data_IF_692351918855
#
_entry.id   IF_692351918855
#
_cell.length_a   1.000
_cell.length_b   1.000
_cell.length_c   1.000
_cell.angle_alpha   90.00
_cell.angle_beta   90.00
_cell.angle_gamma   90.00
#
_symmetry.space_group_name_H-M   'P 1'
#
loop_
_entity.id
_entity.type
_entity.pdbx_description
1 polymer ?
#
# COMPACT_ATOMS: atom_id res chain seq x y z
N UNK A 1 -12.60 1.51 17.12
CA UNK A 1 -12.43 -0.04 16.71
C UNK A 1 -10.52 -0.06 16.19
N UNK A 2 -10.33 -1.07 17.01
CA UNK A 2 -8.81 -1.31 15.65
C UNK A 2 -9.01 -1.81 14.67
N UNK A 3 -7.97 -0.65 13.41
CA UNK A 3 -8.23 -1.53 12.29
C UNK A 3 -6.89 -2.31 11.62
N UNK A 4 -7.87 -3.35 10.82
CA UNK A 4 -6.56 -3.93 9.85
C UNK A 4 -5.53 -3.52 9.15
N UNK A 5 -4.76 -3.87 9.82
CA UNK A 5 -3.44 -3.49 9.33
C UNK A 5 -2.95 -4.49 7.89
N UNK A 6 -2.57 -3.93 6.84
CA UNK A 6 -2.75 -3.97 5.25
C UNK A 6 -0.47 -4.18 4.55
N UNK A 7 -0.11 -4.92 4.28
CA UNK A 7 1.03 -4.82 3.57
C UNK A 7 0.45 -5.03 1.79
N UNK A 8 0.66 -3.82 1.27
CA UNK A 8 0.95 -4.41 -0.32
C UNK A 8 1.77 -4.94 -0.55
N UNK A 9 1.59 -6.43 -1.44
CA UNK A 9 3.07 -7.12 -2.00
C UNK A 9 2.62 -6.96 -3.31
N UNK A 10 3.41 -6.71 -4.05
CA UNK A 10 3.52 -6.16 -5.51
C UNK A 10 2.84 -4.69 -5.96
N UNK A 11 3.72 -3.95 -6.45
CA UNK A 11 3.21 -2.19 -6.98
C UNK A 11 3.06 -2.60 -8.33
N UNK A 12 1.96 -3.57 -9.17
CA UNK A 12 1.56 -3.49 -10.79
C UNK A 12 1.08 -3.43 -10.81
N UNK A 13 0.06 -3.91 -11.72
CA UNK A 13 -1.46 -3.48 -12.63
C UNK A 13 -2.46 -3.22 -11.54
N UNK A 14 -2.45 -3.98 -10.53
CA UNK A 14 -4.00 -4.14 -9.62
C UNK A 14 -3.71 -3.56 -8.30
N UNK A 15 -2.60 -3.36 -7.98
CA UNK A 15 -1.85 -2.69 -6.48
C UNK A 15 -2.90 -1.27 -6.39
N UNK A 16 -2.96 -0.29 -8.16
CA UNK A 16 -4.11 0.56 -7.44
C UNK A 16 -5.50 0.47 -6.91
N UNK A 17 -5.87 -0.46 -7.59
CA UNK A 17 -7.29 -0.93 -7.53
C UNK A 17 -7.19 -1.27 -5.83
N UNK A 18 -6.68 -1.95 -5.74
CA UNK A 18 -6.63 -2.54 -4.13
C UNK A 18 -6.14 -1.37 -2.79
N UNK A 19 -5.42 -0.82 -3.32
CA UNK A 19 -4.88 0.73 -2.58
C UNK A 19 -6.37 0.94 -2.08
N UNK A 20 -7.00 1.51 -3.32
CA UNK A 20 -8.08 2.63 -3.38
C UNK A 20 -9.49 2.00 -1.94
N UNK A 21 -9.55 0.32 -2.59
CA UNK A 21 -10.50 0.21 -1.40
C UNK A 21 -10.14 0.25 -0.30
N UNK A 22 -8.81 -0.36 0.09
CA UNK A 22 -8.03 -0.35 1.50
C UNK A 22 -8.64 1.59 2.07
N UNK A 23 -8.28 2.40 1.12
CA UNK A 23 -8.59 3.84 1.48
C UNK A 23 -9.86 4.27 1.65
N UNK A 24 -10.90 3.66 1.16
CA UNK A 24 -11.87 3.78 1.16
C UNK A 24 -13.15 3.19 2.92
N UNK A 25 -11.87 2.20 3.18
CA UNK A 25 -12.33 1.44 4.52
C UNK A 25 -12.38 1.68 6.31
N UNK A 26 -12.98 2.31 6.96
CA UNK A 26 -12.81 2.39 7.94
C UNK A 26 -12.65 1.38 9.06
N UNK A 27 -12.51 0.38 8.69
CA UNK A 27 -11.63 -0.86 9.07
C UNK A 27 -10.64 -1.19 8.75
N UNK A 28 -9.96 -0.54 7.73
CA UNK A 28 -8.66 -0.84 7.33
C UNK A 28 -7.70 0.08 7.21
N UNK A 29 -6.07 0.04 7.50
CA UNK A 29 -4.94 0.43 7.39
C UNK A 29 -3.92 0.02 6.45
N UNK A 30 -3.37 0.58 5.63
CA UNK A 30 -1.88 0.13 5.00
C UNK A 30 -0.87 0.69 5.66
N UNK A 31 -0.22 -0.14 5.95
CA UNK A 31 1.05 0.18 6.51
C UNK A 31 2.54 0.36 6.17
N UNK A 32 2.50 -0.87 4.92
CA UNK A 32 3.53 -0.94 3.75
C UNK A 32 3.50 -1.28 2.54
N UNK A 33 4.45 -1.18 1.50
CA UNK A 33 4.00 -1.78 0.29
C UNK A 33 5.48 -2.44 -0.09
N UNK A 34 5.74 -3.29 -0.79
CA UNK A 34 6.62 -4.35 -1.46
C UNK A 34 6.84 -4.40 -2.60
N UNK A 35 8.25 -4.17 -3.18
CA UNK A 35 7.81 -4.68 -4.32
C UNK A 35 9.58 -4.45 -5.06
N UNK A 36 9.93 -6.03 -5.93
CA UNK A 36 11.07 -5.99 -6.51
C UNK A 36 11.84 -5.18 -6.65
N UNK A 37 11.32 -3.76 -7.27
CA UNK A 37 11.78 -2.73 -7.95
C UNK A 37 10.94 -1.79 -6.83
N UNK A 38 12.13 -1.37 -6.22
CA UNK A 38 11.77 -0.17 -4.71
C UNK A 38 11.60 0.59 -5.39
N UNK A 39 12.10 1.78 -6.34
CA UNK A 39 11.63 2.67 -6.85
C UNK A 39 10.11 2.83 -7.10
N UNK A 40 9.65 1.58 -7.25
CA UNK A 40 8.01 1.76 -7.93
C UNK A 40 7.46 1.75 -6.63
N UNK A 41 7.65 0.57 -5.39
CA UNK A 41 7.38 0.91 -4.28
C UNK A 41 7.28 2.32 -3.15
N UNK A 42 8.51 2.91 -3.82
CA UNK A 42 8.87 4.25 -3.35
C UNK A 42 7.77 4.80 -4.06
N UNK A 43 7.31 4.84 -5.35
CA UNK A 43 6.58 5.84 -5.95
C UNK A 43 4.93 5.99 -5.35
N UNK A 44 4.30 4.76 -5.57
CA UNK A 44 3.17 4.21 -5.15
C UNK A 44 3.18 4.49 -3.57
N UNK A 45 4.48 4.25 -2.43
CA UNK A 45 4.38 4.73 -1.39
C UNK A 45 3.53 5.91 -1.52
N UNK A 46 4.05 6.70 -1.93
CA UNK A 46 3.94 8.15 -1.93
C UNK A 46 2.91 8.97 -2.12
N UNK A 47 2.18 8.04 -2.98
CA UNK A 47 0.49 8.20 -3.53
C UNK A 47 0.04 7.97 -3.31
N UNK A 48 0.13 7.53 -1.94
CA UNK A 48 -0.65 6.80 -0.83
C UNK A 48 -0.42 7.29 0.44
N UNK A 49 0.14 7.79 0.51
CA UNK A 49 0.78 8.63 1.80
C UNK A 49 1.02 7.06 2.77
N UNK A 50 2.15 6.23 2.39
CA UNK A 50 2.61 5.28 3.20
C UNK A 50 3.89 5.54 4.00
N UNK A 51 4.34 5.35 4.85
CA UNK A 51 5.54 5.64 5.56
C UNK A 51 6.72 4.88 5.12
N UNK A 52 6.34 3.80 4.72
CA UNK A 52 6.87 2.46 4.64
C UNK A 52 7.31 1.65 3.17
N UNK A 53 8.09 1.88 2.82
CA UNK A 53 8.10 0.66 0.79
C UNK A 53 9.59 0.29 1.39
N UNK A 54 9.97 -1.17 1.13
CA UNK A 54 10.73 -2.46 0.82
C UNK A 54 10.96 -2.70 -0.41
N UNK A 55 11.72 -3.43 -0.61
CA UNK A 55 12.59 -4.11 -1.69
C UNK A 55 11.70 -5.70 -1.81
#
# INVERSE_FOLDING_TARGET
>A
MKKIKFVLVGCGAIAKAHLQAIAVSEHAELTAVVDKVLPRAQQLARSFQVSTAIE
#
